data_IF_340606150635
#
_entry.id   IF_340606150635
#
_cell.length_a   1.000
_cell.length_b   1.000
_cell.length_c   1.000
_cell.angle_alpha   90.00
_cell.angle_beta   90.00
_cell.angle_gamma   90.00
#
_symmetry.space_group_name_H-M   'P 1'
#
loop_
_entity.id
_entity.type
_entity.pdbx_description
1 polymer ?
#
# COMPACT_ATOMS: atom_id res chain seq x y z
N UNK A 1 -1.09 19.66 18.34
CA UNK A 1 -0.97 21.01 18.78
C UNK A 1 -2.43 21.45 18.51
N UNK A 2 -2.51 22.47 19.27
CA UNK A 2 -3.77 23.31 19.09
C UNK A 2 -3.55 24.40 19.04
N UNK A 3 -3.92 25.09 18.11
CA UNK A 3 -4.54 26.59 17.71
C UNK A 3 -5.40 27.54 18.27
N UNK A 4 -5.38 28.67 19.32
CA UNK A 4 -6.31 28.94 19.72
C UNK A 4 -6.03 30.62 20.09
N UNK A 5 -7.32 31.26 19.88
CA UNK A 5 -7.22 32.69 19.95
C UNK A 5 -7.57 32.95 21.61
N UNK A 6 -6.85 33.50 22.51
CA UNK A 6 -6.61 34.10 24.01
C UNK A 6 -6.24 35.47 23.80
N UNK A 7 -7.66 36.13 24.06
CA UNK A 7 -7.49 37.92 23.90
C UNK A 7 -6.92 38.12 22.26
N UNK A 8 -6.04 39.13 22.56
CA UNK A 8 -6.01 39.96 20.75
C UNK A 8 -4.41 39.12 20.72
N UNK A 9 -4.44 37.75 21.20
CA UNK A 9 -3.21 36.61 20.67
C UNK A 9 -3.28 35.58 20.11
N UNK A 10 -2.81 35.26 18.96
CA UNK A 10 -2.79 33.35 18.65
C UNK A 10 -1.59 33.03 19.69
N UNK A 11 -2.23 31.87 19.87
CA UNK A 11 -1.39 30.68 20.60
C UNK A 11 -1.43 29.55 20.72
N UNK A 12 -0.07 28.59 20.50
CA UNK A 12 -0.39 26.97 20.08
C UNK A 12 -0.24 26.70 20.79
N UNK A 13 -0.91 25.81 21.62
CA UNK A 13 -0.35 24.52 22.68
C UNK A 13 -0.16 23.12 22.26
N UNK A 14 0.64 22.48 22.96
CA UNK A 14 1.63 21.12 22.39
C UNK A 14 1.44 20.51 23.80
N UNK A 15 1.03 19.70 23.65
CA UNK A 15 1.42 18.43 24.28
C UNK A 15 0.43 17.84 25.16
N UNK A 16 0.64 16.88 26.74
CA UNK A 16 0.20 16.64 27.29
C UNK A 16 -0.05 17.33 28.40
N UNK A 17 1.06 18.32 28.79
CA UNK A 17 1.09 19.52 29.32
C UNK A 17 1.10 20.71 28.71
N UNK A 18 -0.19 20.94 28.38
CA UNK A 18 -0.71 22.49 27.47
C UNK A 18 0.33 23.69 28.17
N UNK A 19 1.68 23.45 27.97
CA UNK A 19 1.87 24.86 27.83
C UNK A 19 1.69 26.07 26.85
N UNK A 20 1.17 26.65 27.27
CA UNK A 20 0.86 27.77 26.14
C UNK A 20 2.09 28.72 25.50
N UNK A 21 2.39 28.12 24.16
CA UNK A 21 3.77 28.84 22.92
C UNK A 21 3.23 29.59 22.41
N UNK A 22 4.07 31.14 21.98
CA UNK A 22 4.14 31.95 21.50
C UNK A 22 4.08 31.42 20.01
N UNK A 23 3.51 31.78 19.12
CA UNK A 23 3.80 30.91 17.69
C UNK A 23 5.50 31.63 17.28
N UNK A 24 5.41 32.80 17.80
CA UNK A 24 6.82 33.74 17.34
C UNK A 24 8.46 32.75 17.85
N UNK A 25 7.65 32.26 19.24
CA UNK A 25 8.94 31.12 19.55
C UNK A 25 8.87 29.96 18.66
N UNK A 26 8.06 29.45 17.98
CA UNK A 26 8.13 28.15 17.37
C UNK A 26 9.49 28.45 16.19
N UNK A 27 9.53 27.50 15.60
CA UNK A 27 9.81 27.40 13.95
C UNK A 27 9.20 27.49 12.69
N UNK A 28 8.26 28.54 13.18
CA UNK A 28 7.26 29.82 12.37
C UNK A 28 7.85 30.68 11.13
N UNK A 29 7.93 30.70 9.73
CA UNK A 29 8.33 32.00 9.49
C UNK A 29 7.60 33.11 9.86
N UNK A 30 8.43 33.71 9.95
CA UNK A 30 8.21 35.35 10.50
C UNK A 30 6.81 36.31 10.55
N UNK A 31 6.60 36.02 8.73
CA UNK A 31 5.45 36.51 8.11
C UNK A 31 4.37 35.60 8.40
N UNK A 32 4.12 34.44 9.07
CA UNK A 32 3.35 33.34 8.75
C UNK A 32 2.36 33.92 10.85
N UNK A 33 3.67 34.24 11.54
CA UNK A 33 3.27 34.28 12.82
C UNK A 33 2.85 35.63 12.83
N UNK A 34 3.14 36.96 12.24
CA UNK A 34 2.46 37.94 12.40
C UNK A 34 1.28 38.44 11.73
N UNK A 35 1.17 37.58 10.30
CA UNK A 35 -0.35 36.66 10.01
C UNK A 35 -1.68 36.44 11.13
N UNK A 36 -1.01 35.23 11.87
CA UNK A 36 -1.52 34.78 13.19
C UNK A 36 -2.29 36.20 14.22
N UNK A 37 -0.94 36.51 14.22
CA UNK A 37 -1.41 38.04 15.15
C UNK A 37 -2.46 39.24 14.91
N UNK A 38 -2.47 38.85 13.57
CA UNK A 38 -2.93 39.88 12.97
C UNK A 38 -4.22 39.58 12.92
N UNK A 39 -4.82 38.57 12.32
CA UNK A 39 -6.00 37.38 12.53
C UNK A 39 -6.83 37.46 14.02
N UNK A 40 -5.74 36.85 14.53
CA UNK A 40 -6.22 37.18 16.33
C UNK A 40 -6.79 38.46 16.60
N UNK A 41 -6.35 39.60 16.42
CA UNK A 41 -6.47 40.77 16.72
C UNK A 41 -8.07 41.35 16.63
N UNK A 42 -8.05 41.07 14.74
CA UNK A 42 -9.19 40.62 13.50
C UNK A 42 -10.93 40.36 14.42
N UNK A 43 -10.05 38.99 14.99
CA UNK A 43 -10.73 38.37 15.58
C UNK A 43 -11.96 38.57 16.58
N UNK A 44 -11.21 39.02 17.52
CA UNK A 44 -11.13 39.87 19.12
C UNK A 44 -12.29 41.17 18.60
N UNK A 45 -11.89 42.10 17.15
CA UNK A 45 -12.38 42.98 17.69
C UNK A 45 -13.83 42.58 16.90
N UNK A 46 -14.00 41.25 16.33
CA UNK A 46 -15.11 41.30 15.70
C UNK A 46 -16.41 40.45 16.82
N UNK A 47 -15.48 39.63 17.30
CA UNK A 47 -16.48 39.28 18.63
C UNK A 47 -16.84 40.21 19.45
N UNK A 48 -16.00 41.42 19.55
CA UNK A 48 -17.11 42.09 20.65
C UNK A 48 -18.09 43.47 20.11
N UNK A 49 -17.73 43.31 18.33
CA UNK A 49 -19.07 44.18 18.25
C UNK A 49 -20.24 43.24 17.83
N UNK A 50 -19.97 42.27 17.68
CA UNK A 50 -21.40 41.02 17.83
C UNK A 50 -22.54 41.23 16.70
N UNK A 51 -21.89 41.72 15.65
CA UNK A 51 -22.47 41.90 14.26
C UNK A 51 -21.94 40.39 13.62
N UNK A 52 -23.06 39.53 13.02
CA UNK A 52 -22.53 38.41 12.67
C UNK A 52 -21.61 39.09 11.14
N UNK A 53 -22.02 39.58 10.75
CA UNK A 53 -20.93 40.51 9.62
C UNK A 53 -19.71 40.45 9.71
N UNK A 54 -18.89 39.40 9.02
CA UNK A 54 -17.31 39.20 8.47
C UNK A 54 -17.01 38.26 9.43
N UNK A 55 -17.87 37.26 10.28
CA UNK A 55 -17.59 36.22 10.96
C UNK A 55 -17.05 35.23 10.23
N UNK A 56 -17.69 35.28 9.00
CA UNK A 56 -17.24 33.73 7.82
C UNK A 56 -15.85 34.21 7.19
N UNK A 57 -15.42 35.48 7.45
CA UNK A 57 -14.53 35.73 6.58
C UNK A 57 -13.49 35.38 7.68
N UNK A 58 -13.31 35.51 8.81
CA UNK A 58 -12.44 35.36 10.05
C UNK A 58 -12.22 33.82 10.47
N UNK A 59 -13.53 33.06 10.50
CA UNK A 59 -13.40 31.51 10.28
C UNK A 59 -12.42 30.87 9.19
N UNK A 60 -13.11 31.65 7.66
CA UNK A 60 -12.48 30.94 6.42
C UNK A 60 -10.54 31.38 6.65
N UNK A 61 -10.33 32.36 7.21
CA UNK A 61 -8.63 32.64 7.33
C UNK A 61 -8.10 32.11 7.96
N UNK A 62 -8.67 32.16 9.33
CA UNK A 62 -7.80 31.17 10.63
C UNK A 62 -7.51 29.77 10.03
N UNK A 63 -8.92 29.06 9.20
CA UNK A 63 -8.68 28.00 8.99
C UNK A 63 -7.51 27.86 7.76
N UNK A 64 -7.10 28.32 6.90
CA UNK A 64 -6.23 28.99 6.01
C UNK A 64 -5.27 28.78 6.32
N UNK A 65 -4.67 29.42 7.67
CA UNK A 65 -3.38 29.90 8.39
C UNK A 65 -2.84 28.61 9.24
N UNK A 66 -4.47 27.78 10.07
CA UNK A 66 -4.26 26.72 10.42
C UNK A 66 -3.50 25.57 9.60
N UNK A 67 -4.18 25.46 8.73
CA UNK A 67 -3.17 24.86 7.34
C UNK A 67 -1.78 25.05 7.41
N UNK A 68 -1.68 26.60 6.88
CA UNK A 68 0.11 26.88 7.00
C UNK A 68 0.92 26.61 7.91
N UNK A 69 0.34 26.46 9.00
CA UNK A 69 1.28 26.59 10.57
C UNK A 69 1.21 24.78 10.59
N UNK A 70 0.20 23.92 9.65
CA UNK A 70 0.29 22.44 9.78
C UNK A 70 1.69 21.68 8.88
N UNK A 71 1.45 23.12 7.96
CA UNK A 71 2.92 22.29 6.38
C UNK A 71 3.77 23.22 7.28
N UNK A 72 3.55 23.96 7.73
CA UNK A 72 5.53 24.71 8.27
C UNK A 72 5.71 23.25 9.30
N UNK A 73 4.84 23.65 10.43
CA UNK A 73 5.45 22.75 11.39
C UNK A 73 5.47 20.91 11.05
N UNK A 74 4.85 20.69 10.11
CA UNK A 74 4.40 19.14 9.80
C UNK A 74 4.06 18.43 10.51
N UNK A 75 2.88 18.57 11.43
CA UNK A 75 2.16 18.32 12.69
C UNK A 75 0.66 18.58 12.38
N UNK A 76 0.01 17.58 12.47
CA UNK A 76 -1.49 18.40 12.84
C UNK A 76 -2.14 19.20 13.84
N UNK A 77 -2.39 20.01 13.19
CA UNK A 77 -3.18 21.49 14.42
C UNK A 77 -4.11 21.62 14.68
N UNK A 78 -5.02 21.37 15.83
CA UNK A 78 -6.47 21.32 16.23
C UNK A 78 -6.76 22.85 16.12
N UNK A 79 -7.37 23.51 15.06
CA UNK A 79 -7.86 24.90 15.56
C UNK A 79 -9.24 24.90 15.75
N UNK A 80 -9.29 25.95 17.09
CA UNK A 80 -10.72 26.51 17.73
C UNK A 80 -10.59 27.62 16.97
N UNK A 81 -12.34 27.48 16.50
CA UNK A 81 -12.22 29.24 15.82
C UNK A 81 -13.81 29.96 16.77
N UNK A 82 -12.82 31.03 17.11
CA UNK A 82 -13.58 32.19 17.80
C UNK A 82 -14.73 32.37 17.64
N UNK A 83 -15.27 31.97 16.51
CA UNK A 83 -16.91 32.94 16.21
C UNK A 83 -18.08 31.97 15.90
N UNK A 84 -17.53 30.44 15.81
CA UNK A 84 -18.40 29.62 16.27
C UNK A 84 -18.09 28.67 17.38
N UNK A 85 -17.31 28.78 17.83
CA UNK A 85 -17.04 27.67 18.93
C UNK A 85 -16.78 26.86 18.38
N UNK A 86 -16.05 25.93 17.25
CA UNK A 86 -15.79 24.60 17.03
C UNK A 86 -14.17 24.62 17.18
N UNK A 87 -14.32 23.44 17.45
CA UNK A 87 -13.03 22.85 17.23
C UNK A 87 -12.45 22.00 15.92
N UNK A 88 -11.86 22.68 14.86
CA UNK A 88 -11.22 21.61 13.49
C UNK A 88 -10.33 21.32 13.92
N UNK A 89 -10.02 19.68 13.54
CA UNK A 89 -8.48 19.49 13.24
C UNK A 89 -8.33 19.53 11.81
N UNK A 90 -7.32 20.11 11.73
CA UNK A 90 -6.18 20.29 10.57
C UNK A 90 -4.78 19.24 10.01
N UNK A 91 -5.59 18.50 9.53
CA UNK A 91 -4.52 16.98 9.07
C UNK A 91 -3.50 17.84 8.75
N UNK A 92 -2.42 17.72 9.14
CA UNK A 92 -0.81 17.62 8.38
C UNK A 92 -1.33 17.39 6.60
N UNK A 93 -0.17 18.00 5.85
CA UNK A 93 -0.24 17.69 4.67
C UNK A 93 0.39 16.34 5.14
N UNK A 94 -0.21 15.33 4.27
CA UNK A 94 0.39 14.06 4.44
C UNK A 94 1.53 14.08 3.52
N UNK A 95 2.06 14.29 3.76
CA UNK A 95 4.23 14.07 3.28
C UNK A 95 3.59 12.54 2.59
N UNK A 96 3.02 12.31 1.52
CA UNK A 96 2.82 11.19 0.92
C UNK A 96 4.69 10.30 1.52
N UNK A 97 4.68 9.68 1.80
CA UNK A 97 5.68 8.72 2.55
C UNK A 97 6.39 8.49 1.25
N UNK A 98 7.36 8.73 0.98
CA UNK A 98 7.90 8.79 -0.29
C UNK A 98 8.54 7.31 -0.52
N UNK A 99 7.51 6.73 -1.02
CA UNK A 99 7.51 5.52 -1.16
C UNK A 99 8.53 4.77 -1.59
N UNK A 100 9.56 3.97 -0.89
CA UNK A 100 10.90 3.19 -1.22
C UNK A 100 10.82 3.21 -2.26
N UNK A 101 11.89 3.37 -3.62
CA UNK A 101 11.87 3.21 -4.87
C UNK A 101 11.39 1.88 -5.87
N UNK A 102 11.21 1.37 -4.77
CA UNK A 102 10.94 -0.66 -4.96
C UNK A 102 9.78 -0.47 -5.58
N UNK A 103 8.86 0.35 -4.63
CA UNK A 103 7.16 0.59 -4.63
C UNK A 103 6.70 1.13 -6.10
N UNK A 104 7.70 2.20 -7.38
CA UNK A 104 7.81 3.24 -8.11
C UNK A 104 7.52 1.17 -9.05
N UNK A 105 8.87 0.79 -9.41
CA UNK A 105 8.93 -0.01 -10.41
C UNK A 105 7.53 -1.38 -9.95
N UNK A 106 7.03 -1.25 -8.53
CA UNK A 106 6.10 -2.11 -8.51
C UNK A 106 4.96 -1.96 -9.06
N UNK A 107 4.88 -0.52 -9.08
CA UNK A 107 3.47 0.52 -9.85
C UNK A 107 3.50 0.37 -11.20
N UNK A 108 4.76 0.30 -11.95
CA UNK A 108 4.75 -0.24 -12.97
C UNK A 108 4.65 -0.93 -13.63
N UNK A 109 5.22 -2.31 -12.93
CA UNK A 109 4.57 -3.71 -12.98
C UNK A 109 3.42 -4.03 -12.90
N UNK A 110 2.39 -2.98 -12.50
CA UNK A 110 0.76 -3.56 -12.56
C UNK A 110 0.02 -4.12 -11.47
N UNK A 111 0.66 -3.12 -9.99
CA UNK A 111 -0.75 -3.61 -8.92
C UNK A 111 -1.25 -2.44 -9.08
N UNK A 112 -2.70 -1.81 -9.53
CA UNK A 112 -3.24 -0.99 -9.21
C UNK A 112 -4.03 -1.57 -7.79
N UNK A 113 -3.64 -1.16 -6.44
CA UNK A 113 -4.36 -1.39 -5.42
C UNK A 113 -5.69 -0.58 -5.18
N UNK A 114 -7.10 -1.66 -5.51
CA UNK A 114 -8.38 -1.30 -5.11
C UNK A 114 -9.33 -1.59 -6.11
N UNK A 115 -9.17 -2.89 -7.04
CA UNK A 115 -10.02 -3.35 -7.58
C UNK A 115 -9.58 -5.24 -7.12
N UNK A 116 -11.00 -5.30 -6.56
CA UNK A 116 -10.86 -7.00 -6.04
C UNK A 116 -11.83 -7.24 -7.23
N UNK A 117 -10.45 -7.55 -8.19
CA UNK A 117 -11.19 -8.64 -9.17
C UNK A 117 -10.78 -10.16 -8.68
N UNK A 118 -12.16 -10.23 -8.70
CA UNK A 118 -12.13 -11.91 -7.73
C UNK A 118 -10.87 -12.93 -8.84
N UNK A 119 -10.00 -13.42 -8.33
CA UNK A 119 -9.00 -13.98 -8.95
C UNK A 119 -9.55 -15.11 -10.17
N UNK A 120 -9.73 -15.10 -11.19
CA UNK A 120 -9.82 -15.78 -12.03
C UNK A 120 -9.94 -17.67 -12.15
N UNK A 121 -10.84 -17.94 -11.08
CA UNK A 121 -10.60 -19.33 -10.88
C UNK A 121 -10.88 -20.40 -12.00
N UNK A 122 -11.55 -20.03 -12.87
CA UNK A 122 -12.19 -21.00 -14.06
C UNK A 122 -10.85 -21.25 -14.87
N UNK A 123 -10.06 -20.13 -15.17
CA UNK A 123 -9.32 -20.11 -16.62
C UNK A 123 -7.76 -20.66 -15.72
N UNK A 124 -7.58 -20.55 -14.68
CA UNK A 124 -6.62 -20.96 -13.80
C UNK A 124 -6.15 -22.44 -13.60
N UNK A 125 -7.77 -23.13 -13.58
CA UNK A 125 -8.15 -24.16 -12.99
C UNK A 125 -7.99 -24.97 -14.66
N UNK A 126 -8.20 -24.56 -15.79
CA UNK A 126 -8.41 -25.31 -17.08
C UNK A 126 -7.02 -25.27 -17.96
N UNK A 127 -6.42 -23.76 -16.78
CA UNK A 127 -4.97 -24.38 -17.33
C UNK A 127 -3.61 -25.45 -16.89
N UNK A 128 -4.26 -25.46 -15.59
CA UNK A 128 -3.58 -26.16 -14.60
C UNK A 128 -4.03 -27.94 -15.09
N UNK A 129 -5.14 -28.58 -15.33
CA UNK A 129 -5.75 -29.69 -15.77
C UNK A 129 -4.80 -29.51 -17.22
N UNK A 130 -4.61 -28.86 -18.04
CA UNK A 130 -4.12 -28.94 -19.35
C UNK A 130 -2.77 -29.31 -19.06
N UNK A 131 -1.79 -28.27 -18.55
CA UNK A 131 -0.55 -28.78 -18.19
C UNK A 131 -0.72 -29.62 -17.11
N UNK A 132 -1.34 -30.16 -16.61
CA UNK A 132 -0.99 -31.64 -15.80
C UNK A 132 -1.12 -32.59 -16.96
N UNK A 133 -2.13 -32.47 -17.88
CA UNK A 133 -2.04 -33.61 -18.72
C UNK A 133 -1.33 -33.70 -19.75
N UNK A 134 -0.89 -32.61 -20.17
CA UNK A 134 0.41 -32.69 -21.07
C UNK A 134 1.89 -33.06 -20.44
N UNK A 135 2.32 -32.79 -19.36
CA UNK A 135 3.58 -33.46 -18.53
C UNK A 135 3.16 -34.56 -18.09
N UNK A 136 1.82 -35.47 -18.02
CA UNK A 136 1.69 -37.07 -17.92
C UNK A 136 1.74 -37.19 -19.37
N UNK A 137 1.57 -37.15 -20.60
CA UNK A 137 1.33 -37.35 -21.47
C UNK A 137 3.38 -37.33 -22.15
N UNK A 138 3.93 -36.48 -21.69
CA UNK A 138 5.07 -35.98 -22.16
C UNK A 138 6.13 -36.92 -21.41
N UNK A 139 6.09 -37.16 -20.31
CA UNK A 139 6.78 -38.14 -19.36
C UNK A 139 6.49 -40.09 -19.59
N UNK A 140 5.27 -39.99 -20.13
CA UNK A 140 5.25 -41.16 -20.49
C UNK A 140 5.87 -41.98 -22.03
N UNK A 141 5.38 -40.96 -22.84
CA UNK A 141 6.30 -40.86 -24.04
C UNK A 141 7.58 -41.08 -24.31
N UNK A 142 8.46 -40.00 -22.96
CA UNK A 142 9.91 -40.35 -22.79
C UNK A 142 9.91 -41.57 -22.57
N UNK A 143 9.06 -42.05 -21.58
CA UNK A 143 9.61 -43.10 -20.50
C UNK A 143 9.45 -44.74 -21.52
N UNK A 144 7.99 -44.52 -22.21
CA UNK A 144 8.18 -45.47 -23.18
C UNK A 144 8.79 -45.70 -24.27
N UNK A 145 8.90 -44.46 -24.96
CA UNK A 145 10.17 -44.80 -26.34
C UNK A 145 11.80 -45.20 -25.72
N UNK A 146 11.84 -44.69 -24.80
CA UNK A 146 13.16 -44.77 -23.83
C UNK A 146 13.41 -46.24 -23.60
N UNK A 147 12.07 -47.02 -23.34
CA UNK A 147 12.23 -48.38 -22.76
C UNK A 147 11.81 -49.63 -23.62
N UNK A 148 11.59 -48.86 -24.87
CA UNK A 148 11.42 -49.99 -25.93
C UNK A 148 12.86 -49.79 -26.67
N UNK A 149 13.72 -48.51 -26.80
CA UNK A 149 14.99 -49.20 -27.60
C UNK A 149 16.09 -48.88 -26.91
N UNK A 150 16.30 -49.03 -25.34
CA UNK A 150 17.36 -49.08 -25.16
C UNK A 150 17.45 -50.11 -23.78
N UNK A 151 17.02 -49.68 -22.52
CA UNK A 151 16.67 -50.30 -21.28
C UNK A 151 16.02 -49.62 -20.04
N UNK A 152 14.85 -50.37 -19.00
CA UNK A 152 14.07 -50.11 -19.00
C UNK A 152 14.49 -49.15 -17.63
N UNK A 153 15.80 -48.86 -17.07
CA UNK A 153 16.50 -48.37 -16.14
C UNK A 153 16.87 -47.11 -16.72
N UNK A 154 16.66 -46.54 -18.04
CA UNK A 154 17.18 -45.40 -18.76
C UNK A 154 15.77 -44.47 -18.37
N UNK A 155 14.85 -45.25 -18.64
CA UNK A 155 13.57 -44.25 -19.06
C UNK A 155 13.26 -44.07 -17.20
N UNK A 156 13.82 -44.76 -15.99
CA UNK A 156 13.77 -44.18 -14.98
C UNK A 156 14.54 -43.43 -14.60
N UNK A 157 15.76 -43.28 -15.06
CA UNK A 157 16.70 -41.76 -14.93
C UNK A 157 16.30 -40.98 -15.62
N UNK A 158 15.72 -40.76 -16.58
CA UNK A 158 15.16 -39.76 -17.68
C UNK A 158 14.37 -38.77 -16.66
N UNK A 159 13.26 -40.31 -16.22
CA UNK A 159 12.18 -39.53 -15.25
C UNK A 159 12.50 -38.21 -13.86
N UNK A 160 13.75 -39.27 -13.64
CA UNK A 160 14.35 -38.20 -12.04
C UNK A 160 14.93 -37.01 -12.31
N UNK A 161 15.59 -37.18 -13.88
CA UNK A 161 16.42 -35.72 -14.52
C UNK A 161 15.49 -34.82 -14.54
N UNK A 162 14.14 -34.94 -14.92
CA UNK A 162 13.17 -34.91 -15.70
C UNK A 162 12.67 -33.66 -14.07
N UNK A 163 12.31 -34.77 -13.84
CA UNK A 163 11.31 -33.93 -12.13
C UNK A 163 12.38 -32.97 -11.48
N UNK A 164 14.23 -33.55 -11.18
CA UNK A 164 15.18 -32.77 -10.84
C UNK A 164 15.03 -31.38 -11.40
N UNK A 165 15.45 -31.62 -12.78
CA UNK A 165 15.20 -30.09 -13.87
C UNK A 165 14.17 -28.92 -13.37
N UNK A 166 12.67 -29.63 -13.24
CA UNK A 166 11.22 -28.80 -13.02
C UNK A 166 11.21 -28.32 -11.46
N UNK A 167 12.18 -28.94 -10.58
CA UNK A 167 11.75 -28.69 -9.31
C UNK A 167 12.19 -27.74 -8.90
N UNK A 168 13.27 -26.59 -9.48
CA UNK A 168 13.62 -25.46 -9.11
C UNK A 168 13.09 -24.55 -9.58
N UNK A 169 12.30 -24.94 -10.87
CA UNK A 169 11.63 -23.55 -11.42
C UNK A 169 10.30 -23.64 -11.10
N UNK A 170 9.51 -24.53 -10.03
CA UNK A 170 8.24 -24.80 -9.77
C UNK A 170 8.49 -24.10 -8.09
N UNK A 171 9.54 -24.21 -7.87
CA UNK A 171 9.66 -23.61 -6.17
C UNK A 171 10.34 -22.35 -6.45
N UNK A 172 10.34 -21.81 -7.80
CA UNK A 172 10.53 -20.15 -7.91
C UNK A 172 9.51 -19.44 -8.19
N UNK A 173 8.75 -20.66 -8.87
CA UNK A 173 7.26 -19.76 -9.38
C UNK A 173 6.22 -19.76 -8.23
N UNK A 174 6.37 -20.61 -7.33
CA UNK A 174 5.66 -20.77 -6.23
C UNK A 174 5.15 -19.37 -5.40
N UNK A 175 5.90 -18.03 -5.78
CA UNK A 175 5.85 -17.05 -4.80
C UNK A 175 5.15 -15.92 -5.70
N UNK A 176 4.72 -16.42 -7.00
CA UNK A 176 4.27 -15.62 -7.72
C UNK A 176 2.56 -16.01 -8.02
N UNK A 177 1.18 -14.84 -7.87
CA UNK A 177 0.19 -15.18 -7.73
C UNK A 177 -0.23 -15.92 -8.83
N UNK A 178 -0.23 -15.32 -9.90
CA UNK A 178 -0.75 -15.94 -11.41
C UNK A 178 0.47 -16.94 -11.71
N UNK A 179 1.39 -17.53 -11.39
CA UNK A 179 1.69 -18.92 -11.65
C UNK A 179 1.60 -20.13 -10.88
N UNK A 180 0.44 -20.03 -9.28
CA UNK A 180 0.08 -20.91 -8.79
C UNK A 180 -0.73 -22.29 -9.29
N UNK A 181 -1.42 -21.94 -10.17
CA UNK A 181 -1.99 -22.80 -11.11
C UNK A 181 -1.49 -23.24 -11.91
N UNK A 182 -0.28 -23.20 -12.84
CA UNK A 182 0.88 -23.35 -13.47
C UNK A 182 1.75 -24.34 -12.57
N UNK A 183 2.00 -23.91 -11.59
CA UNK A 183 2.59 -25.15 -10.95
C UNK A 183 2.24 -26.06 -9.82
N UNK A 184 0.98 -25.93 -9.87
CA UNK A 184 -0.16 -26.90 -9.41
C UNK A 184 -0.84 -28.27 -10.71
N UNK A 185 -0.58 -27.72 -11.36
CA UNK A 185 -1.00 -28.25 -12.85
C UNK A 185 0.67 -29.36 -12.75
N UNK A 186 1.16 -28.69 -12.78
CA UNK A 186 2.59 -29.61 -13.34
C UNK A 186 3.11 -29.99 -12.03
N UNK A 187 2.84 -29.65 -10.85
CA UNK A 187 3.59 -30.47 -9.69
C UNK A 187 2.65 -31.93 -9.71
N UNK A 188 0.97 -31.82 -10.03
CA UNK A 188 0.34 -32.97 -9.78
C UNK A 188 0.44 -33.90 -11.46
N UNK A 189 0.60 -33.37 -12.51
CA UNK A 189 1.46 -33.91 -13.79
C UNK A 189 2.81 -34.78 -13.22
N UNK A 190 3.58 -33.88 -12.97
CA UNK A 190 4.42 -35.27 -12.53
C UNK A 190 4.43 -35.98 -11.51
N UNK A 191 3.30 -35.51 -10.25
CA UNK A 191 3.26 -37.06 -9.75
C UNK A 191 2.48 -37.72 -9.88
N UNK A 192 1.52 -37.86 -10.58
CA UNK A 192 0.73 -38.60 -11.77
C UNK A 192 1.40 -39.72 -12.31
N UNK A 193 2.50 -38.87 -13.06
CA UNK A 193 3.11 -39.61 -14.27
C UNK A 193 4.13 -40.62 -13.41
N UNK A 194 4.32 -40.17 -12.04
CA UNK A 194 5.49 -41.72 -11.33
C UNK A 194 4.72 -42.37 -11.61
N UNK A 195 3.30 -42.62 -11.31
CA UNK A 195 2.81 -44.41 -11.38
C UNK A 195 2.51 -44.76 -12.39
N UNK A 196 2.75 -44.00 -13.88
CA UNK A 196 2.83 -44.30 -15.33
C UNK A 196 4.44 -45.17 -15.13
N UNK A 197 5.16 -44.11 -15.14
CA UNK A 197 6.49 -44.93 -15.28
C UNK A 197 6.82 -45.69 -14.52
N UNK A 198 6.36 -45.93 -12.72
CA UNK A 198 6.38 -47.41 -12.79
C UNK A 198 5.85 -48.42 -13.07
N UNK A 199 4.79 -48.75 -13.60
CA UNK A 199 4.17 -49.65 -14.63
C UNK A 199 4.59 -49.56 -16.17
N UNK A 200 5.18 -49.23 -16.20
CA UNK A 200 6.14 -49.04 -17.67
C UNK A 200 7.56 -49.50 -17.28
N UNK A 201 8.27 -49.64 -16.24
CA UNK A 201 9.79 -50.06 -15.44
C UNK A 201 9.51 -51.24 -15.25
N UNK A 202 8.34 -51.41 -14.01
CA UNK A 202 7.91 -52.96 -13.31
C UNK A 202 6.96 -53.83 -14.18
#
# INVERSE_FOLDING_TARGET
MELRVRGDRAMLAGGVNAHEVDPRSLALDADLADALHEWARVASAVRRTGSGEGGDVVSRRGRQLAGRVAESLGVSVSYWDPVTDRTLVVPAPEREPVAPRASRLTRLIGSRPGVDERTPWGTGLIVAVFLGVFVIVAMLALVSTLATETTEWVGLVAALVVSAGLAPSLWLGRRLPIVRWVVLGVASGVALSWIGVLIIVF
#
